data_IF_827818226633
#
_entry.id   IF_827818226633
#
_cell.length_a   1.000
_cell.length_b   1.000
_cell.length_c   1.000
_cell.angle_alpha   90.00
_cell.angle_beta   90.00
_cell.angle_gamma   90.00
#
_symmetry.space_group_name_H-M   'P 1'
#
loop_
_entity.id
_entity.type
_entity.pdbx_description
1 polymer ?
#
# COMPACT_ATOMS: atom_id res chain seq x y z
N UNK A 1 3.47 22.94 5.77
CA UNK A 1 4.46 21.66 5.18
C UNK A 1 5.60 21.43 6.32
N UNK A 2 6.26 22.72 6.52
CA UNK A 2 7.36 22.67 7.21
C UNK A 2 7.41 22.15 8.59
N UNK A 3 6.33 21.79 9.45
CA UNK A 3 6.10 21.56 10.38
C UNK A 3 6.25 19.96 10.69
N UNK A 4 5.48 18.74 9.72
CA UNK A 4 5.38 17.74 9.22
C UNK A 4 6.86 16.83 9.46
N UNK A 5 8.16 18.07 9.09
CA UNK A 5 9.40 17.68 9.39
C UNK A 5 10.61 18.56 9.67
N UNK A 6 9.58 18.50 11.10
CA UNK A 6 10.95 19.67 11.82
C UNK A 6 11.85 18.23 12.36
N UNK A 7 13.21 18.66 12.56
CA UNK A 7 14.36 18.14 12.79
C UNK A 7 13.97 18.18 14.18
N UNK A 8 13.91 16.90 15.63
CA UNK A 8 13.85 17.18 16.68
C UNK A 8 15.58 18.02 17.05
N UNK A 9 16.53 17.23 16.31
CA UNK A 9 17.65 17.86 16.34
C UNK A 9 18.56 17.49 14.78
N UNK A 10 19.51 18.40 14.74
CA UNK A 10 20.26 18.54 13.72
C UNK A 10 21.70 17.98 13.88
N UNK A 11 21.89 17.33 15.21
CA UNK A 11 22.92 15.93 15.24
C UNK A 11 22.27 14.45 14.83
N UNK A 12 22.90 14.08 14.05
CA UNK A 12 22.82 12.40 14.15
C UNK A 12 23.30 11.93 15.33
N UNK A 13 23.06 10.86 15.76
CA UNK A 13 23.47 9.92 16.85
C UNK A 13 24.66 9.33 16.66
N UNK A 14 25.44 9.34 17.96
CA UNK A 14 26.93 9.12 17.58
C UNK A 14 27.06 7.72 16.61
N UNK A 15 27.75 7.63 15.76
CA UNK A 15 27.79 6.13 14.94
C UNK A 15 26.93 6.39 13.63
N UNK A 16 26.06 7.08 13.39
CA UNK A 16 25.36 7.23 12.28
C UNK A 16 25.74 7.49 11.11
N UNK A 17 25.69 6.55 10.25
CA UNK A 17 26.71 6.49 8.73
C UNK A 17 25.02 5.87 7.73
N UNK A 18 25.03 6.95 6.53
CA UNK A 18 24.36 6.54 5.37
C UNK A 18 24.14 4.79 5.69
N UNK A 19 23.41 3.97 5.01
CA UNK A 19 23.58 2.95 4.43
C UNK A 19 23.87 2.48 3.74
N UNK A 20 25.07 1.46 4.04
CA UNK A 20 26.01 0.78 3.02
C UNK A 20 27.54 1.74 3.11
N UNK A 21 27.38 2.51 4.13
CA UNK A 21 29.00 3.05 4.51
C UNK A 21 30.07 2.42 5.06
N UNK A 22 30.81 1.84 4.36
CA UNK A 22 32.07 1.10 4.70
C UNK A 22 32.55 1.61 5.78
N UNK A 23 33.07 2.85 5.78
CA UNK A 23 33.78 3.75 7.00
C UNK A 23 33.56 3.14 8.11
N UNK A 24 32.12 3.27 8.72
CA UNK A 24 31.31 2.26 9.80
C UNK A 24 31.87 1.20 10.25
N UNK A 25 32.29 0.26 9.20
CA UNK A 25 33.05 -0.99 9.72
C UNK A 25 33.61 -1.25 10.83
N UNK A 26 34.59 0.12 10.79
CA UNK A 26 35.60 0.15 11.71
C UNK A 26 35.09 0.45 13.41
N UNK A 27 33.61 1.34 12.74
CA UNK A 27 33.31 1.99 14.12
C UNK A 27 33.22 0.83 15.82
N UNK A 28 33.51 1.22 16.49
CA UNK A 28 33.07 0.74 17.67
C UNK A 28 31.60 0.47 18.37
N UNK A 29 30.54 1.35 17.85
CA UNK A 29 29.16 1.29 17.74
C UNK A 29 28.58 0.13 16.76
N UNK A 30 29.27 0.01 15.66
CA UNK A 30 28.44 -0.55 14.56
C UNK A 30 29.35 -2.34 14.54
N UNK A 31 30.67 -2.48 14.81
CA UNK A 31 31.31 -3.92 14.25
C UNK A 31 30.44 -4.88 15.15
N UNK A 32 30.30 -4.51 16.47
CA UNK A 32 29.93 -5.59 17.74
C UNK A 32 28.61 -6.27 16.83
N UNK A 33 27.15 -5.22 16.06
CA UNK A 33 25.99 -6.03 16.33
C UNK A 33 26.07 -6.34 14.26
N UNK A 34 27.19 -6.78 13.58
CA UNK A 34 27.21 -7.50 12.31
C UNK A 34 26.52 -8.54 12.48
N UNK A 35 25.40 -8.83 11.37
CA UNK A 35 24.34 -10.18 11.70
C UNK A 35 23.70 -10.93 13.30
N UNK A 36 23.48 -9.65 13.51
CA UNK A 36 22.45 -9.92 15.06
C UNK A 36 21.22 -9.10 14.82
N UNK A 37 20.48 -9.67 14.97
CA UNK A 37 18.86 -8.95 14.91
C UNK A 37 18.54 -9.58 16.03
N UNK A 38 18.28 -9.88 16.89
CA UNK A 38 17.80 -10.65 18.50
C UNK A 38 16.95 -9.71 18.86
N UNK A 39 17.03 -8.74 18.72
CA UNK A 39 16.24 -7.71 19.63
C UNK A 39 16.12 -7.69 21.13
N UNK A 40 17.13 -8.14 21.62
CA UNK A 40 17.10 -8.05 23.05
C UNK A 40 18.76 -7.38 23.15
N UNK A 41 18.23 -6.09 24.28
CA UNK A 41 19.29 -5.13 24.46
C UNK A 41 19.93 -5.01 25.76
N UNK A 42 19.47 -6.20 26.45
CA UNK A 42 20.21 -6.72 27.90
C UNK A 42 20.62 -5.49 28.76
N UNK A 43 21.61 -5.73 29.67
CA UNK A 43 22.13 -4.77 30.35
C UNK A 43 23.33 -3.52 29.16
N UNK A 44 23.58 -3.38 28.20
CA UNK A 44 24.10 -2.60 27.30
C UNK A 44 24.17 -1.38 27.41
N UNK A 45 25.33 -0.46 28.32
CA UNK A 45 24.97 1.04 27.78
C UNK A 45 24.71 1.78 26.99
N UNK A 46 24.01 2.70 26.91
CA UNK A 46 23.15 3.11 26.16
C UNK A 46 24.13 4.23 24.80
N UNK A 47 25.04 4.36 25.51
CA UNK A 47 26.57 4.99 24.80
C UNK A 47 26.80 3.57 23.74
N UNK A 48 27.11 2.95 23.93
CA UNK A 48 27.34 1.67 23.03
C UNK A 48 26.46 0.92 22.15
N UNK A 49 24.98 1.30 21.96
CA UNK A 49 24.00 1.19 21.46
C UNK A 49 23.83 1.53 19.97
N UNK A 50 23.87 0.80 18.99
CA UNK A 50 23.50 1.44 17.09
C UNK A 50 22.51 2.09 17.25
N UNK A 51 22.82 2.79 16.23
CA UNK A 51 21.61 4.20 16.31
C UNK A 51 20.48 3.43 15.54
N UNK A 52 20.02 2.54 15.18
CA UNK A 52 18.84 1.65 14.70
C UNK A 52 18.68 0.65 15.82
N UNK A 53 17.41 0.40 16.11
CA UNK A 53 16.76 -0.92 16.71
C UNK A 53 17.27 -2.61 16.70
N UNK A 54 18.19 -3.13 17.27
CA UNK A 54 18.23 -4.39 16.39
C UNK A 54 17.87 -5.02 15.51
N UNK A 55 16.22 -5.12 16.01
CA UNK A 55 15.41 -5.99 14.78
C UNK A 55 15.42 -5.42 13.46
N UNK A 56 15.70 -3.90 12.96
CA UNK A 56 15.98 -3.24 12.13
C UNK A 56 17.08 -3.76 11.27
N UNK A 57 18.26 -4.39 11.93
CA UNK A 57 19.31 -4.91 11.12
C UNK A 57 19.65 -6.10 10.34
N UNK A 58 19.74 -6.08 9.19
CA UNK A 58 19.87 -6.24 7.98
C UNK A 58 20.97 -6.54 7.31
N UNK A 59 22.15 -6.82 7.96
CA UNK A 59 23.66 -6.86 7.97
C UNK A 59 24.01 -8.08 7.54
N UNK A 60 25.40 -8.67 6.89
CA UNK A 60 25.86 -9.90 7.28
C UNK A 60 26.82 -10.16 8.28
N UNK A 61 27.35 -10.98 8.93
CA UNK A 61 27.94 -11.33 9.87
C UNK A 61 29.69 -11.06 9.26
N UNK A 62 30.03 -10.96 8.17
CA UNK A 62 31.12 -10.57 7.77
C UNK A 62 30.97 -9.20 6.27
N UNK A 63 31.41 -8.77 6.33
CA UNK A 63 31.50 -7.45 5.02
C UNK A 63 32.13 -7.85 4.29
N UNK A 64 32.17 -8.64 3.02
CA UNK A 64 33.00 -8.87 1.95
C UNK A 64 32.81 -8.25 0.98
N UNK A 65 31.75 -7.82 0.26
CA UNK A 65 30.38 -6.97 -0.57
C UNK A 65 30.34 -5.91 0.04
N UNK A 66 30.56 -4.81 -1.21
CA UNK A 66 30.31 -3.52 -1.20
C UNK A 66 28.52 -4.01 -1.34
N UNK A 67 28.12 -3.28 0.22
CA UNK A 67 26.38 -2.96 0.28
C UNK A 67 26.32 -1.70 -0.28
N UNK A 68 25.01 -1.97 -0.74
CA UNK A 68 24.08 -0.81 -1.37
C UNK A 68 24.04 0.73 -0.62
N UNK A 69 24.11 1.46 -1.11
CA UNK A 69 24.10 3.09 -0.93
C UNK A 69 22.86 3.18 -0.27
N UNK A 70 22.41 4.53 0.69
CA UNK A 70 21.02 5.01 0.71
C UNK A 70 20.08 5.13 -0.42
N UNK A 71 21.13 6.12 -1.21
CA UNK A 71 20.44 6.18 -2.95
C UNK A 71 20.07 5.09 -3.70
N UNK A 72 20.84 4.11 -3.70
CA UNK A 72 20.42 3.27 -4.54
C UNK A 72 19.23 2.10 -3.85
N UNK A 73 19.32 1.97 -2.65
CA UNK A 73 18.41 1.65 -2.13
C UNK A 73 16.83 2.17 -2.33
N UNK A 74 17.01 3.50 -2.22
CA UNK A 74 15.66 4.25 -2.46
C UNK A 74 15.04 4.54 -4.58
N UNK A 75 16.95 4.23 -4.77
CA UNK A 75 16.36 4.15 -6.03
C UNK A 75 15.69 2.72 -6.50
N UNK A 76 16.35 1.46 -6.30
CA UNK A 76 15.64 0.73 -6.13
C UNK A 76 14.24 0.35 -5.91
N UNK A 77 13.77 1.00 -4.74
CA UNK A 77 12.52 0.94 -4.41
C UNK A 77 11.88 1.76 -5.16
N UNK A 78 12.02 3.29 -5.77
CA UNK A 78 11.35 3.66 -6.80
C UNK A 78 10.87 3.35 -8.10
N UNK A 79 12.31 2.43 -8.79
CA UNK A 79 12.44 1.83 -9.85
C UNK A 79 11.30 0.70 -9.82
N UNK A 80 10.86 0.09 -8.59
CA UNK A 80 10.23 -0.72 -8.05
C UNK A 80 8.80 -0.49 -8.52
N UNK A 81 8.34 0.49 -7.64
CA UNK A 81 6.90 1.15 -7.60
C UNK A 81 6.90 1.81 -8.87
N UNK A 82 7.59 2.28 -9.95
CA UNK A 82 7.51 2.68 -10.96
C UNK A 82 7.02 1.51 -12.02
N UNK A 83 7.39 0.61 -12.07
CA UNK A 83 7.05 -0.91 -12.67
C UNK A 83 5.97 -1.30 -12.12
N UNK A 84 5.47 -1.33 -10.85
CA UNK A 84 4.26 -1.49 -10.20
C UNK A 84 3.26 -0.83 -10.73
N UNK A 85 3.07 0.36 -10.66
CA UNK A 85 2.05 1.26 -11.27
C UNK A 85 1.66 0.97 -12.28
N UNK A 86 2.87 1.30 -13.48
CA UNK A 86 1.96 0.36 -14.46
C UNK A 86 1.45 -0.49 -14.90
N UNK A 87 1.84 -1.81 -14.44
CA UNK A 87 1.19 -2.95 -14.45
C UNK A 87 0.11 -3.25 -13.86
N UNK A 88 0.00 -2.74 -12.63
CA UNK A 88 -1.24 -2.88 -11.63
C UNK A 88 -2.18 -1.96 -12.58
N UNK A 89 -1.99 -0.81 -13.49
CA UNK A 89 -2.84 0.18 -14.05
C UNK A 89 -3.90 -0.25 -14.95
N UNK A 90 -2.87 -1.41 -15.45
CA UNK A 90 -3.51 -2.49 -16.75
C UNK A 90 -4.34 -3.68 -15.98
N UNK A 91 -3.20 -4.31 -14.86
CA UNK A 91 -3.92 -5.39 -14.24
C UNK A 91 -5.11 -4.66 -13.38
N UNK A 92 -5.41 -3.94 -12.88
CA UNK A 92 -6.65 -3.94 -12.31
C UNK A 92 -7.54 -3.11 -12.76
N UNK A 93 -7.70 -3.16 -14.41
CA UNK A 93 -8.79 -2.69 -15.51
C UNK A 93 -9.05 -4.12 -15.63
N UNK A 94 -9.94 -3.93 -15.18
CA UNK A 94 -11.24 -5.67 -15.29
C UNK A 94 -11.59 -5.99 -16.41
N UNK A 95 -11.91 -5.20 -17.52
CA UNK A 95 -12.25 -5.66 -18.65
C UNK A 95 -10.98 -6.15 -19.38
N UNK A 96 -9.52 -6.26 -19.07
CA UNK A 96 -8.34 -6.99 -19.51
C UNK A 96 -8.36 -8.24 -18.75
N UNK A 97 -9.07 -8.15 -17.12
CA UNK A 97 -8.94 -9.31 -16.29
C UNK A 97 -9.96 -10.10 -17.33
N UNK A 98 -11.12 -9.33 -17.64
CA UNK A 98 -12.39 -10.25 -17.99
C UNK A 98 -12.04 -11.05 -19.43
N UNK A 99 -11.15 -10.15 -20.29
CA UNK A 99 -10.09 -11.08 -21.25
C UNK A 99 -9.42 -11.83 -21.31
N UNK A 100 -8.63 -11.86 -20.34
CA UNK A 100 -7.37 -12.87 -20.33
C UNK A 100 -7.97 -13.87 -19.66
N UNK A 101 -9.29 -14.16 -18.36
CA UNK A 101 -9.45 -14.74 -17.97
C UNK A 101 -10.21 -15.78 -19.02
N UNK A 102 -10.82 -15.13 -20.19
CA UNK A 102 -11.63 -15.40 -21.24
C UNK A 102 -12.96 -15.86 -20.49
N UNK A 103 -13.37 -14.91 -19.56
CA UNK A 103 -14.24 -14.65 -18.97
C UNK A 103 -15.22 -15.07 -17.87
N UNK A 104 -14.13 -15.91 -17.60
CA UNK A 104 -14.04 -16.87 -15.96
C UNK A 104 -14.21 -16.03 -14.63
N UNK A 105 -13.18 -14.94 -14.72
CA UNK A 105 -13.00 -14.07 -13.95
C UNK A 105 -13.20 -12.78 -14.18
N UNK A 106 -13.54 -11.46 -13.12
CA UNK A 106 -13.77 -10.01 -13.52
C UNK A 106 -15.52 -9.85 -13.97
N UNK A 107 -16.17 -11.25 -13.99
CA UNK A 107 -17.16 -11.45 -13.28
C UNK A 107 -18.26 -10.50 -12.28
N UNK A 108 -19.19 -10.09 -11.61
CA UNK A 108 -19.15 -9.09 -10.60
C UNK A 108 -20.53 -10.49 -9.52
N UNK A 109 -19.50 -10.95 -8.68
CA UNK A 109 -19.97 -11.83 -8.28
C UNK A 109 -20.68 -11.82 -6.50
N UNK A 110 -21.74 -11.53 -6.08
CA UNK A 110 -22.54 -10.53 -4.86
C UNK A 110 -21.54 -11.35 -3.94
N UNK A 111 -20.43 -10.32 -3.16
CA UNK A 111 -19.42 -10.83 -1.79
C UNK A 111 -18.25 -11.26 -2.35
N UNK A 112 -18.03 -11.08 -3.82
CA UNK A 112 -17.09 -10.93 -3.73
C UNK A 112 -15.21 -10.42 -3.62
N UNK A 113 -15.78 -9.15 -2.81
CA UNK A 113 -14.67 -8.16 -2.41
C UNK A 113 -14.34 -9.24 -1.30
N UNK A 114 -14.97 -9.47 -0.47
CA UNK A 114 -15.00 -10.25 0.85
C UNK A 114 -13.94 -11.12 1.19
N UNK A 115 -13.80 -11.88 -0.62
CA UNK A 115 -12.84 -12.84 -0.74
C UNK A 115 -11.61 -11.96 -1.25
N UNK A 116 -11.51 -11.53 -2.10
CA UNK A 116 -10.90 -10.85 -3.07
C UNK A 116 -9.65 -10.06 -2.09
N UNK A 117 -9.89 -8.80 -1.20
CA UNK A 117 -8.93 -8.64 -0.32
C UNK A 117 -8.31 -9.46 0.80
N UNK A 118 -8.02 -11.09 0.86
CA UNK A 118 -8.10 -11.46 1.33
C UNK A 118 -6.59 -11.87 0.72
N UNK A 119 -7.13 -12.45 -0.77
CA UNK A 119 -5.97 -12.93 -1.39
C UNK A 119 -4.82 -12.22 -1.82
N UNK A 120 -5.39 -10.45 -2.15
CA UNK A 120 -4.52 -9.54 -2.16
C UNK A 120 -3.44 -9.36 -1.17
N UNK A 121 -3.96 -9.75 0.71
CA UNK A 121 -3.21 -9.47 1.73
C UNK A 121 -2.36 -10.61 1.75
N UNK A 122 -3.03 -11.68 1.79
CA UNK A 122 -1.98 -13.44 1.27
C UNK A 122 -0.88 -12.71 0.53
N UNK A 123 -1.06 -12.34 -0.75
CA UNK A 123 -0.20 -12.54 -1.82
C UNK A 123 0.78 -10.73 -1.16
N UNK A 124 0.65 -10.54 -0.94
CA UNK A 124 1.83 -8.90 0.00
C UNK A 124 2.62 -9.79 1.16
N UNK A 125 1.93 -10.36 1.80
CA UNK A 125 2.43 -11.13 3.12
C UNK A 125 3.33 -12.25 2.15
N UNK A 126 2.81 -13.18 1.46
CA UNK A 126 3.84 -14.14 0.66
C UNK A 126 5.11 -13.26 0.13
N UNK A 127 5.04 -12.35 -0.15
CA UNK A 127 5.82 -11.55 -1.01
C UNK A 127 7.40 -11.02 0.02
N UNK A 128 6.89 -10.68 1.11
CA UNK A 128 7.78 -10.21 2.61
C UNK A 128 8.00 -11.45 2.83
N UNK A 129 7.59 -12.60 3.06
CA UNK A 129 7.80 -13.82 3.62
C UNK A 129 9.43 -14.62 2.68
N UNK A 130 8.36 -14.60 1.48
CA UNK A 130 9.39 -15.13 0.37
C UNK A 130 10.95 -14.07 0.12
N UNK A 131 10.86 -12.74 0.67
CA UNK A 131 11.84 -12.17 0.22
C UNK A 131 12.73 -12.19 2.03
N UNK A 132 12.54 -12.44 2.42
CA UNK A 132 12.97 -12.47 4.16
C UNK A 132 13.67 -14.18 4.26
N UNK A 133 12.74 -14.58 3.37
CA UNK A 133 13.81 -15.95 3.34
C UNK A 133 14.62 -16.32 2.38
N UNK A 134 14.38 -15.47 1.48
CA UNK A 134 15.51 -15.33 0.11
C UNK A 134 17.02 -14.76 1.00
N UNK A 135 16.52 -13.45 2.31
CA UNK A 135 18.09 -13.13 2.88
C UNK A 135 18.38 -13.28 3.74
N UNK A 136 17.56 -14.32 4.66
CA UNK A 136 18.02 -15.57 5.51
C UNK A 136 19.45 -16.58 5.29
N UNK A 137 18.39 -17.35 3.79
CA UNK A 137 19.31 -17.83 2.92
C UNK A 137 20.53 -17.88 2.46
N UNK A 138 20.50 -16.17 2.24
CA UNK A 138 22.13 -15.93 1.55
C UNK A 138 23.10 -15.67 2.59
N UNK A 139 24.53 -16.20 1.86
CA UNK A 139 25.60 -16.57 2.90
C UNK A 139 25.70 -15.24 3.57
N UNK A 140 26.27 -15.54 4.74
CA UNK A 140 25.96 -13.94 5.80
C UNK A 140 25.37 -13.61 6.38
N UNK A 141 23.88 -14.04 6.15
CA UNK A 141 23.29 -13.42 6.77
C UNK A 141 22.20 -14.93 7.85
N UNK A 142 22.84 -15.60 8.01
CA UNK A 142 21.69 -17.27 8.56
C UNK A 142 21.84 -16.58 10.21
N UNK A 143 22.50 -16.23 10.69
CA UNK A 143 22.08 -15.31 12.15
C UNK A 143 21.04 -14.28 12.20
N UNK A 144 20.24 -14.19 11.00
CA UNK A 144 19.24 -12.82 11.15
C UNK A 144 17.87 -13.89 11.28
N UNK A 145 17.12 -13.53 12.40
CA UNK A 145 15.76 -13.65 13.01
C UNK A 145 14.82 -13.09 11.38
N UNK A 146 14.21 -14.28 10.58
CA UNK A 146 13.73 -14.04 9.45
C UNK A 146 12.36 -13.04 9.73
N UNK A 147 11.98 -13.39 10.87
CA UNK A 147 10.71 -12.32 11.42
C UNK A 147 10.98 -11.15 11.34
N UNK A 148 12.27 -10.43 11.82
CA UNK A 148 12.20 -9.04 12.18
C UNK A 148 12.58 -8.72 10.88
N UNK A 149 12.92 -9.40 9.65
CA UNK A 149 13.23 -8.77 8.49
C UNK A 149 12.21 -9.03 7.44
N UNK A 150 10.99 -9.79 7.82
CA UNK A 150 9.62 -10.14 7.08
C UNK A 150 9.03 -8.37 7.56
N UNK A 151 9.14 -8.39 8.71
CA UNK A 151 8.47 -7.12 9.42
C UNK A 151 9.10 -5.68 9.11
N UNK A 152 10.39 -5.49 8.87
CA UNK A 152 10.89 -4.41 8.48
C UNK A 152 10.68 -4.01 6.79
N UNK A 153 10.62 -5.29 5.34
CA UNK A 153 10.04 -4.97 4.59
C UNK A 153 8.25 -5.33 4.09
N UNK A 154 7.84 -5.38 5.59
CA UNK A 154 6.58 -4.76 5.61
C UNK A 154 5.90 -3.42 5.15
N UNK A 155 6.64 -2.54 5.79
CA UNK A 155 7.12 -0.73 6.10
C UNK A 155 7.31 -0.61 4.30
N UNK A 156 7.68 -1.20 3.81
CA UNK A 156 8.19 -0.82 2.25
C UNK A 156 7.43 0.51 2.05
N UNK A 157 7.93 1.43 0.70
CA UNK A 157 6.55 2.62 0.36
C UNK A 157 6.16 1.60 -0.72
N UNK A 158 4.39 2.04 -0.97
CA UNK A 158 3.89 1.75 -2.48
C UNK A 158 3.10 3.40 -2.92
N UNK A 159 3.40 3.24 -3.70
CA UNK A 159 2.72 4.59 -4.68
C UNK A 159 1.24 3.82 -5.48
N UNK A 160 0.97 2.53 -5.97
CA UNK A 160 0.72 2.54 -7.06
C UNK A 160 -0.73 2.75 -6.13
N UNK A 161 -1.04 2.65 -5.13
CA UNK A 161 -2.63 3.27 -4.61
C UNK A 161 -2.94 4.35 -4.47
N UNK A 162 -2.50 5.83 -4.50
CA UNK A 162 -2.75 6.65 -5.20
C UNK A 162 -2.99 6.67 -6.76
N UNK A 163 -2.36 5.84 -7.54
CA UNK A 163 -2.61 6.06 -8.82
C UNK A 163 -3.92 5.28 -9.36
N UNK A 164 -4.46 3.87 -8.35
CA UNK A 164 -5.40 3.32 -8.59
C UNK A 164 -6.90 4.07 -8.00
N UNK A 165 -6.41 4.89 -6.92
CA UNK A 165 -7.31 5.72 -5.81
C UNK A 165 -7.51 7.12 -6.98
N UNK A 166 -6.97 7.46 -7.92
CA UNK A 166 -7.25 8.43 -9.37
C UNK A 166 -8.09 7.40 -9.85
N UNK A 167 -7.30 6.14 -10.77
CA UNK A 167 -8.26 5.73 -12.10
C UNK A 167 -9.75 5.03 -11.63
N UNK A 168 -9.91 5.06 -10.26
CA UNK A 168 -11.13 4.71 -9.90
C UNK A 168 -12.25 5.89 -9.93
N UNK A 169 -12.09 7.03 -9.94
CA UNK A 169 -12.54 8.13 -10.27
C UNK A 169 -12.88 8.66 -11.69
N UNK A 170 -11.66 9.02 -12.45
CA UNK A 170 -11.82 9.21 -13.83
C UNK A 170 -12.20 8.37 -14.45
N UNK A 171 -11.90 7.24 -14.62
CA UNK A 171 -11.82 5.95 -15.89
C UNK A 171 -13.33 4.97 -15.31
N UNK A 172 -14.05 5.59 -16.35
CA UNK A 172 -15.72 5.20 -16.90
C UNK A 172 -15.91 4.55 -17.80
N UNK A 173 -16.09 3.24 -17.99
CA UNK A 173 -16.30 2.36 -19.14
C UNK A 173 -18.01 2.33 -19.24
N UNK A 174 -18.19 2.35 -20.82
CA UNK A 174 -19.60 1.81 -21.24
C UNK A 174 -19.42 0.45 -20.67
N UNK A 175 -20.53 0.01 -20.05
CA UNK A 175 -21.08 -0.93 -19.84
C UNK A 175 -21.27 -2.29 -21.04
N UNK A 176 -20.77 -3.53 -21.41
CA UNK A 176 -21.12 -3.89 -22.87
C UNK A 176 -22.03 -5.30 -22.01
N UNK A 177 -23.06 -5.34 -23.45
CA UNK A 177 -23.91 -6.22 -23.15
C UNK A 177 -23.33 -7.69 -22.60
N UNK A 178 -22.33 -7.98 -22.49
CA UNK A 178 -21.61 -9.68 -22.70
C UNK A 178 -21.56 -9.50 -21.15
N UNK A 179 -21.50 -8.78 -20.03
CA UNK A 179 -21.29 -8.68 -19.25
C UNK A 179 -22.44 -8.66 -17.73
N UNK A 180 -23.68 -8.94 -18.77
CA UNK A 180 -25.11 -8.70 -17.21
C UNK A 180 -25.72 -9.58 -17.51
N UNK A 181 -26.12 -10.30 -18.35
CA UNK A 181 -26.97 -11.17 -18.84
C UNK A 181 -28.73 -10.43 -18.75
N UNK A 182 -28.75 -9.34 -18.60
CA UNK A 182 -30.12 -8.49 -17.91
C UNK A 182 -30.66 -8.26 -19.67
N UNK A 183 -31.81 -8.73 -20.00
CA UNK A 183 -32.70 -7.91 -20.63
C UNK A 183 -33.31 -6.67 -20.53
N UNK A 184 -32.82 -5.35 -20.75
CA UNK A 184 -32.57 -4.17 -21.06
C UNK A 184 -33.44 -3.99 -22.21
N UNK A 185 -34.75 -3.12 -22.34
CA UNK A 185 -35.68 -3.33 -23.17
C UNK A 185 -35.39 -2.04 -24.15
N UNK A 186 -34.56 -1.16 -23.60
CA UNK A 186 -34.17 -0.24 -24.47
C UNK A 186 -32.99 0.50 -24.63
N UNK A 187 -31.78 0.57 -25.72
CA UNK A 187 -30.90 0.42 -25.89
C UNK A 187 -30.38 2.26 -25.64
N UNK A 188 -31.24 2.83 -26.23
CA UNK A 188 -31.04 4.28 -26.94
C UNK A 188 -30.65 5.28 -25.47
N UNK A 189 -31.06 4.21 -24.32
CA UNK A 189 -31.78 5.12 -23.21
C UNK A 189 -30.16 4.82 -21.79
N UNK A 190 -29.68 3.66 -22.15
CA UNK A 190 -28.88 2.96 -21.10
C UNK A 190 -26.97 3.76 -20.75
N UNK A 191 -27.57 4.69 -20.21
CA UNK A 191 -26.26 5.72 -19.87
C UNK A 191 -24.95 4.86 -18.65
N UNK A 192 -25.54 3.72 -18.32
CA UNK A 192 -24.71 3.33 -17.37
C UNK A 192 -22.89 2.86 -17.63
N UNK A 193 -22.38 3.86 -16.41
CA UNK A 193 -20.85 3.58 -16.36
C UNK A 193 -20.46 3.16 -15.53
N UNK A 194 -19.85 2.39 -15.83
CA UNK A 194 -18.81 1.29 -14.66
C UNK A 194 -17.62 2.07 -14.22
N UNK A 195 -16.59 1.67 -13.08
CA UNK A 195 -15.91 1.88 -12.99
C UNK A 195 -15.22 0.93 -12.51
N UNK A 196 -13.84 0.56 -13.94
CA UNK A 196 -13.90 -0.80 -13.87
C UNK A 196 -12.52 -1.07 -12.73
N UNK A 197 -11.68 0.04 -12.17
CA UNK A 197 -10.30 0.02 -11.21
C UNK A 197 -11.48 -0.10 -9.47
N UNK A 198 -12.37 -0.12 -9.48
CA UNK A 198 -13.23 0.52 -8.26
C UNK A 198 -13.07 -0.52 -7.12
N UNK A 199 -13.38 -1.93 -7.68
CA UNK A 199 -12.62 -3.01 -6.74
C UNK A 199 -11.90 -3.52 -6.48
N UNK A 200 -10.92 -3.44 -7.62
CA UNK A 200 -9.43 -3.74 -7.07
C UNK A 200 -8.82 -2.34 -6.23
N UNK A 201 -9.03 -1.19 -6.13
CA UNK A 201 -8.93 -0.15 -5.48
C UNK A 201 -9.50 -0.67 -3.72
N UNK A 202 -10.74 -0.73 -3.70
CA UNK A 202 -11.09 -1.38 -2.41
C UNK A 202 -10.43 -2.39 -1.73
N UNK A 203 -10.23 -3.59 -2.63
CA UNK A 203 -9.52 -4.66 -2.01
C UNK A 203 -7.95 -4.31 -1.54
N UNK A 204 -7.25 -3.40 -2.55
CA UNK A 204 -5.96 -3.13 -2.10
C UNK A 204 -5.65 -2.35 -1.18
N UNK A 205 -7.01 -1.46 -1.03
CA UNK A 205 -6.61 -0.23 0.41
C UNK A 205 -6.97 -0.88 1.70
N UNK A 206 -7.71 -1.96 1.75
CA UNK A 206 -8.63 -2.69 2.64
C UNK A 206 -6.87 -3.53 3.08
N UNK A 207 -6.23 -4.37 1.81
CA UNK A 207 -5.00 -4.61 2.69
C UNK A 207 -3.97 -4.33 3.20
N UNK A 208 -3.76 -3.20 1.99
CA UNK A 208 -2.53 -2.25 2.65
C UNK A 208 -2.95 -1.32 4.11
N UNK A 209 -4.07 -1.07 4.37
CA UNK A 209 -4.48 -0.64 6.04
C UNK A 209 -4.28 -1.82 7.15
N UNK A 210 -4.28 -3.30 6.54
CA UNK A 210 -3.80 -4.29 7.33
C UNK A 210 -2.14 -4.26 7.19
N UNK A 211 -1.44 -4.05 6.42
CA UNK A 211 -0.25 -4.08 6.15
C UNK A 211 0.22 -3.14 7.44
N UNK A 212 -0.05 -1.70 7.22
CA UNK A 212 -0.18 -0.28 7.73
C UNK A 212 -0.32 -0.66 9.43
N UNK A 213 -1.04 -1.49 9.64
CA UNK A 213 -1.35 -2.02 11.41
C UNK A 213 -0.41 -2.63 12.04
N UNK A 214 -0.05 -3.61 11.08
CA UNK A 214 0.79 -4.90 11.30
C UNK A 214 2.38 -4.19 11.60
N UNK A 215 2.96 -2.85 10.04
CA UNK A 215 4.03 -2.11 10.80
C UNK A 215 4.25 -1.05 11.56
N UNK A 216 2.92 -0.60 12.05
CA UNK A 216 2.77 0.15 13.19
C UNK A 216 2.68 -0.93 14.36
N UNK A 217 2.60 -1.83 14.30
CA UNK A 217 2.25 -2.70 15.83
C UNK A 217 4.19 -3.00 15.72
N UNK A 218 4.77 -3.51 14.62
CA UNK A 218 6.42 -3.36 14.53
C UNK A 218 6.84 -2.46 15.63
N UNK A 219 6.72 -1.59 14.28
CA UNK A 219 8.13 -0.38 14.96
C UNK A 219 7.45 0.05 15.90
N UNK A 220 6.13 0.42 16.77
CA UNK A 220 5.84 0.74 18.44
C UNK A 220 6.37 -0.34 19.21
N UNK A 221 6.29 -1.67 18.75
CA UNK A 221 6.81 -2.90 19.87
C UNK A 221 8.63 -2.19 19.98
N UNK A 222 9.01 -2.43 18.37
CA UNK A 222 10.59 -2.00 18.62
C UNK A 222 11.06 -0.82 19.19
N UNK A 223 10.55 0.27 18.74
CA UNK A 223 10.89 1.43 19.78
C UNK A 223 10.63 1.46 21.00
N UNK A 224 9.61 0.63 21.71
CA UNK A 224 9.91 0.50 22.92
C UNK A 224 10.71 -0.12 23.57
N UNK A 225 10.91 -0.99 22.84
CA UNK A 225 12.56 -1.76 23.74
C UNK A 225 13.79 -0.99 23.67
N UNK A 226 13.74 -0.03 22.70
CA UNK A 226 15.07 0.69 23.13
C UNK A 226 14.89 1.65 24.12
N UNK A 227 16.19 1.36 24.78
CA UNK A 227 16.37 2.41 26.07
C UNK A 227 15.74 3.89 25.96
N UNK A 228 15.20 4.62 26.97
CA UNK A 228 14.62 5.68 26.64
C UNK A 228 16.00 7.28 26.65
N UNK A 229 16.73 6.91 27.11
CA UNK A 229 17.68 7.73 27.33
C UNK A 229 18.80 7.46 25.89
N UNK A 230 18.64 6.76 25.05
CA UNK A 230 19.27 6.81 23.57
C UNK A 230 18.74 7.86 22.40
N UNK A 231 20.02 8.50 21.84
CA UNK A 231 19.70 9.37 21.37
C UNK A 231 18.80 8.92 19.86
N UNK A 232 19.18 7.69 19.56
CA UNK A 232 18.37 7.17 18.13
C UNK A 232 17.09 7.17 18.81
N UNK A 233 16.75 6.68 19.89
CA UNK A 233 15.35 6.60 20.24
C UNK A 233 14.37 8.05 19.97
N UNK A 234 15.38 9.02 20.43
CA UNK A 234 14.51 10.34 20.32
C UNK A 234 14.41 10.61 18.86
N UNK A 235 15.78 10.46 18.01
CA UNK A 235 15.88 10.90 16.66
C UNK A 235 14.77 10.26 15.52
N UNK A 236 14.15 8.92 16.16
CA UNK A 236 12.99 8.10 15.64
C UNK A 236 11.90 8.84 15.74
N UNK A 237 11.72 8.99 17.41
CA UNK A 237 9.97 8.96 17.85
C UNK A 237 9.58 9.49 16.94
N UNK A 238 9.45 11.05 16.41
CA UNK A 238 8.64 11.16 15.45
C UNK A 238 8.29 10.77 14.19
N UNK A 239 9.37 9.56 13.78
CA UNK A 239 9.11 8.90 12.38
C UNK A 239 8.20 7.58 13.08
N UNK A 240 8.35 7.20 14.10
CA UNK A 240 7.79 6.07 15.25
C UNK A 240 6.16 6.43 15.13
N UNK A 241 5.77 7.90 14.99
CA UNK A 241 4.53 8.40 15.69
C UNK A 241 3.81 8.78 14.30
N UNK A 242 4.56 9.24 13.06
CA UNK A 242 4.09 9.05 12.01
C UNK A 242 3.48 7.73 11.83
N UNK A 243 4.35 6.58 11.28
CA UNK A 243 4.23 5.43 11.04
C UNK A 243 2.94 4.96 12.17
N UNK A 244 2.70 4.95 13.01
CA UNK A 244 1.95 4.70 13.83
C UNK A 244 0.33 5.52 13.67
N UNK A 245 0.58 6.60 13.12
CA UNK A 245 -0.77 6.84 13.09
C UNK A 245 -1.04 6.68 11.28
N UNK A 246 -0.63 6.09 10.48
CA UNK A 246 -0.51 5.56 9.10
C UNK A 246 -2.29 5.04 9.27
N UNK A 247 -1.85 4.17 9.96
CA UNK A 247 -3.55 2.97 9.37
C UNK A 247 -4.51 4.03 9.64
N UNK A 248 -4.49 4.64 10.77
CA UNK A 248 -5.86 5.74 11.33
C UNK A 248 -6.10 6.46 10.01
N UNK A 249 -5.10 7.44 9.38
CA UNK A 249 -5.73 8.03 8.34
C UNK A 249 -6.17 7.03 7.01
N UNK A 250 -5.67 5.80 6.87
CA UNK A 250 -6.35 4.85 5.68
C UNK A 250 -7.16 4.25 6.39
N UNK A 251 -7.83 4.08 7.00
CA UNK A 251 -9.03 3.64 7.60
C UNK A 251 -10.09 4.72 7.26
N UNK A 252 -9.75 6.21 7.83
CA UNK A 252 -10.25 7.59 7.18
C UNK A 252 -10.87 7.78 6.08
N UNK A 253 -9.44 6.93 5.22
CA UNK A 253 -9.56 6.82 3.63
C UNK A 253 -10.75 5.83 3.02
N UNK A 254 -10.28 4.48 3.58
CA UNK A 254 -11.43 3.56 3.06
C UNK A 254 -13.17 3.79 3.90
N UNK A 255 -13.40 4.57 4.95
CA UNK A 255 -14.33 4.73 5.50
C UNK A 255 -14.97 5.96 4.75
N UNK A 256 -14.49 7.12 3.97
CA UNK A 256 -14.72 7.95 3.24
C UNK A 256 -15.06 7.98 1.81
N UNK A 257 -14.19 7.49 1.12
CA UNK A 257 -14.32 7.18 -0.38
C UNK A 257 -14.78 5.72 -0.69
N UNK A 258 -14.92 4.29 -0.19
CA UNK A 258 -16.00 3.53 -0.22
C UNK A 258 -17.57 3.89 -0.31
N UNK A 259 -18.04 4.15 0.90
CA UNK A 259 -19.80 4.98 0.58
C UNK A 259 -20.20 5.81 -0.19
N UNK A 260 -18.71 6.59 -0.92
CA UNK A 260 -18.46 7.56 -1.28
C UNK A 260 -18.91 7.10 -2.86
N UNK A 261 -18.04 6.07 -3.50
CA UNK A 261 -17.96 5.44 -4.20
C UNK A 261 -19.70 4.58 -4.38
N UNK A 262 -19.74 3.96 -3.44
CA UNK A 262 -21.06 2.93 -3.23
C UNK A 262 -22.59 4.38 -3.63
N UNK A 263 -22.18 5.04 -3.43
CA UNK A 263 -22.97 6.32 -3.32
C UNK A 263 -23.24 7.08 -4.85
N UNK A 264 -22.10 8.05 -5.67
CA UNK A 264 -21.81 8.03 -6.76
C UNK A 264 -21.32 7.39 -8.04
N UNK A 265 -21.25 6.23 -7.78
CA UNK A 265 -20.98 4.89 -8.99
C UNK A 265 -22.37 4.38 -8.81
N UNK A 266 -22.75 4.38 -9.90
CA UNK A 266 -24.29 3.56 -10.52
C UNK A 266 -24.24 1.48 -10.73
N UNK A 267 -22.79 1.28 -9.89
CA UNK A 267 -22.45 0.11 -10.08
C UNK A 267 -22.36 -0.80 -8.85
N UNK A 268 -23.59 -0.59 -8.26
CA UNK A 268 -24.01 -0.76 -6.73
C UNK A 268 -25.43 -1.01 -7.34
N UNK A 269 -26.21 -1.50 -8.16
CA UNK A 269 -27.27 -2.37 -7.66
C UNK A 269 -27.56 -3.44 -6.90
N UNK A 270 -27.27 -2.93 -5.35
CA UNK A 270 -27.50 -4.35 -4.62
C UNK A 270 -28.80 -4.28 -4.79
N UNK A 271 -29.26 -4.88 -5.87
CA UNK A 271 -30.77 -5.86 -6.45
C UNK A 271 -30.88 -6.86 -4.91
N UNK A 272 -31.44 -6.66 -4.02
CA UNK A 272 -32.48 -5.70 -4.29
C UNK A 272 -33.40 -5.33 -2.72
N UNK A 273 -32.76 -3.83 -2.26
CA UNK A 273 -33.17 -3.11 -1.05
C UNK A 273 -33.39 -1.71 -1.34
N UNK A 274 -32.92 -1.65 -2.72
CA UNK A 274 -33.12 -0.20 -2.73
C UNK A 274 -33.37 0.46 -3.85
N UNK A 275 -33.74 -0.04 -4.70
CA UNK A 275 -34.62 0.11 -6.14
C UNK A 275 -36.24 0.84 -5.44
N UNK A 276 -36.12 0.75 -4.07
CA UNK A 276 -37.46 0.85 -3.19
C UNK A 276 -37.78 2.04 -2.62
N UNK A 277 -36.82 3.16 -2.63
CA UNK A 277 -37.25 4.90 -2.34
C UNK A 277 -37.11 5.22 -3.93
N UNK A 278 -37.81 4.59 -4.36
CA UNK A 278 -38.89 5.76 -5.22
C UNK A 278 -38.40 6.90 -6.04
N UNK A 279 -37.24 7.42 -6.84
CA UNK A 279 -36.63 8.75 -6.88
C UNK A 279 -35.79 8.43 -8.16
N UNK A 280 -35.64 7.52 -8.59
CA UNK A 280 -34.73 7.49 -10.03
C UNK A 280 -35.52 6.75 -11.83
N UNK A 281 -36.29 5.99 -11.43
CA UNK A 281 -37.41 5.93 -12.15
C UNK A 281 -38.69 6.26 -11.75
N UNK A 282 -39.22 7.08 -11.93
CA UNK A 282 -40.75 7.24 -11.79
C UNK A 282 -41.72 7.04 -12.84
N UNK A 283 -41.73 5.41 -12.25
CA UNK A 283 -42.63 5.23 -13.00
C UNK A 283 -44.28 5.63 -12.69
N UNK A 284 -44.86 6.95 -13.46
CA UNK A 284 -45.80 6.89 -13.01
C UNK A 284 -47.10 6.05 -14.02
N UNK A 285 -47.82 5.50 -13.01
CA UNK A 285 -48.84 4.86 -13.71
C UNK A 285 -50.37 6.12 -13.67
N UNK A 286 -50.90 6.64 -14.79
CA UNK A 286 -52.00 7.00 -14.75
C UNK A 286 -53.03 6.65 -14.73
N UNK A 287 -54.13 6.99 -14.20
CA UNK A 287 -56.02 6.27 -13.99
C UNK A 287 -55.78 5.72 -14.91
N UNK A 288 -55.52 6.09 -16.43
CA UNK A 288 -55.93 4.96 -17.91
C UNK A 288 -55.05 4.17 -18.23
N UNK A 289 -54.43 3.54 -17.23
CA UNK A 289 -53.44 2.61 -17.43
C UNK A 289 -52.22 3.09 -18.24
N UNK A 290 -52.00 4.16 -18.28
CA UNK A 290 -50.38 4.81 -19.24
C UNK A 290 -49.65 4.55 -18.19
N UNK A 291 -48.29 4.23 -18.33
CA UNK A 291 -47.36 4.00 -17.43
C UNK A 291 -46.12 5.09 -17.88
N UNK A 292 -45.93 6.04 -17.63
CA UNK A 292 -45.26 6.81 -17.69
C UNK A 292 -43.64 7.07 -17.55
N UNK A 293 -42.28 6.75 -17.75
CA UNK A 293 -40.96 6.14 -17.63
C UNK A 293 -40.08 7.69 -17.30
N UNK A 294 -40.56 8.17 -16.20
CA UNK A 294 -39.54 9.53 -16.36
C UNK A 294 -38.08 9.48 -15.81
N UNK A 295 -36.94 9.52 -16.97
CA UNK A 295 -35.68 9.18 -16.27
C UNK A 295 -34.74 10.46 -16.14
N UNK A 296 -34.51 11.21 -14.67
CA UNK A 296 -34.21 12.20 -14.60
C UNK A 296 -32.78 12.17 -14.89
N UNK A 297 -32.64 13.37 -16.34
CA UNK A 297 -30.97 13.21 -16.21
C UNK A 297 -30.45 13.90 -15.80
N UNK A 298 -29.37 13.21 -14.79
CA UNK A 298 -28.67 13.80 -14.30
C UNK A 298 -27.59 15.22 -14.94
N UNK A 299 -27.60 16.32 -14.26
CA UNK A 299 -26.75 17.40 -15.67
C UNK A 299 -25.37 17.09 -15.48
N UNK A 300 -24.68 16.55 -16.58
CA UNK A 300 -23.40 16.28 -17.02
C UNK A 300 -22.12 16.90 -15.92
N UNK A 301 -22.38 18.16 -16.02
CA UNK A 301 -21.36 18.93 -15.23
C UNK A 301 -21.18 18.45 -14.08
N UNK A 302 -22.25 18.22 -13.56
CA UNK A 302 -22.24 18.11 -11.66
C UNK A 302 -21.35 16.71 -11.50
N UNK A 303 -21.56 16.25 -12.21
CA UNK A 303 -20.48 14.24 -11.74
C UNK A 303 -19.31 14.39 -12.25
N UNK A 304 -19.24 15.76 -13.71
CA UNK A 304 -17.96 15.58 -13.70
C UNK A 304 -17.13 16.23 -12.60
N UNK A 305 -17.74 17.25 -12.22
CA UNK A 305 -16.64 17.71 -11.28
C UNK A 305 -16.95 17.15 -9.91
N UNK A 306 -17.73 16.33 -9.18
CA UNK A 306 -17.55 15.48 -8.43
C UNK A 306 -16.40 14.87 -8.38
N UNK A 307 -16.37 14.07 -9.50
CA UNK A 307 -15.48 13.07 -9.83
C UNK A 307 -13.67 13.06 -9.63
N UNK A 308 -13.40 14.75 -10.15
CA UNK A 308 -12.63 15.23 -10.34
C UNK A 308 -12.13 15.44 -9.03
N UNK A 309 -12.87 15.79 -8.42
CA UNK A 309 -13.24 16.23 -6.46
C UNK A 309 -12.49 14.81 -6.17
N UNK A 310 -13.31 14.00 -6.16
CA UNK A 310 -13.31 12.63 -5.42
C UNK A 310 -11.69 12.06 -6.14
N UNK A 311 -11.03 12.51 -7.43
CA UNK A 311 -9.91 12.07 -7.87
C UNK A 311 -8.81 12.63 -6.96
N UNK A 312 -8.85 13.69 -7.18
CA UNK A 312 -7.78 15.04 -6.36
C UNK A 312 -7.72 14.83 -4.89
N UNK A 313 -9.03 14.40 -4.05
CA UNK A 313 -8.61 14.07 -2.70
C UNK A 313 -8.67 13.01 -2.49
N UNK A 314 -8.70 12.08 -3.33
CA UNK A 314 -7.83 10.53 -3.03
C UNK A 314 -6.65 10.50 -3.12
N UNK A 315 -6.00 11.66 -4.33
CA UNK A 315 -4.59 11.38 -4.46
C UNK A 315 -3.94 12.47 -3.44
N UNK A 316 -4.23 12.83 -2.92
CA UNK A 316 -3.87 14.09 -2.04
C UNK A 316 -4.23 13.40 -0.50
N UNK A 317 -4.79 12.74 0.00
CA UNK A 317 -4.66 11.72 1.15
C UNK A 317 -4.34 9.99 0.94
N UNK A 318 -4.21 9.82 0.04
CA UNK A 318 -3.19 8.60 -0.65
C UNK A 318 -1.66 8.73 -0.50
N UNK A 319 -1.74 9.99 -0.96
CA UNK A 319 -0.28 10.50 -1.35
C UNK A 319 0.67 11.03 -0.26
N UNK A 320 -0.32 11.54 1.18
CA UNK A 320 0.26 11.87 2.29
C UNK A 320 0.34 10.28 2.75
N UNK A 321 -0.28 9.30 2.79
CA UNK A 321 -0.12 7.95 3.65
C UNK A 321 1.15 7.41 2.58
N UNK A 322 1.52 7.71 1.51
CA UNK A 322 2.55 7.10 0.82
C UNK A 322 4.03 8.04 1.19
N UNK A 323 3.66 9.36 1.27
CA UNK A 323 5.04 10.35 1.58
C UNK A 323 5.19 9.93 3.11
N UNK A 324 4.04 9.44 3.82
CA UNK A 324 5.11 8.93 5.48
C UNK A 324 5.71 8.26 4.98
N UNK A 325 5.42 7.25 4.08
CA UNK A 325 6.22 5.90 3.98
C UNK A 325 7.53 5.92 3.51
N UNK A 326 7.66 6.74 2.26
CA UNK A 326 9.00 7.44 1.73
C UNK A 326 10.01 7.87 2.82
N UNK A 327 8.89 9.06 3.91
CA UNK A 327 9.93 9.74 4.77
C UNK A 327 10.35 8.84 5.72
N UNK A 328 9.85 8.06 5.85
CA UNK A 328 10.31 6.74 7.10
C UNK A 328 11.29 6.26 6.63
N UNK A 329 11.24 5.50 5.28
CA UNK A 329 12.85 4.96 4.64
C UNK A 329 13.46 6.00 4.08
N UNK A 330 12.95 7.09 3.93
CA UNK A 330 14.70 8.34 3.52
C UNK A 330 15.37 8.23 5.21
N UNK A 331 14.85 8.78 5.94
CA UNK A 331 15.95 9.18 7.53
C UNK A 331 16.23 7.86 7.71
N UNK A 332 15.40 7.14 7.78
CA UNK A 332 15.65 5.33 8.24
C UNK A 332 17.33 4.89 7.82
N UNK A 333 17.52 5.26 6.34
CA UNK A 333 18.32 4.97 5.37
C UNK A 333 19.93 6.09 6.07
N UNK A 334 19.07 6.98 6.33
CA UNK A 334 20.71 7.36 7.13
C UNK A 334 21.64 7.70 8.03
N UNK A 335 21.60 6.41 9.14
CA UNK A 335 21.58 5.71 10.57
C UNK A 335 22.57 5.06 10.09
N UNK A 336 21.85 3.70 9.78
CA UNK A 336 22.35 2.73 9.78
C UNK A 336 24.11 2.11 9.48
N UNK A 337 24.79 2.64 8.77
CA UNK A 337 25.75 2.22 8.18
C UNK A 337 25.90 0.91 7.36
N UNK A 338 26.86 0.18 7.46
CA UNK A 338 26.56 -1.28 7.19
C UNK A 338 25.53 -2.20 7.95
N UNK A 339 24.84 -1.83 9.26
CA UNK A 339 23.57 -2.47 10.03
C UNK A 339 22.57 -3.04 8.66
N UNK A 340 22.27 -2.11 8.11
CA UNK A 340 21.24 -2.07 6.69
C UNK A 340 22.01 -2.58 5.56
N UNK A 341 22.71 -3.69 5.23
CA UNK A 341 22.84 -3.88 4.02
C UNK A 341 21.98 -5.12 3.15
N UNK A 342 20.79 -4.85 2.66
CA UNK A 342 20.02 -6.14 1.99
C UNK A 342 20.76 -6.48 0.87
N UNK A 343 21.02 -8.12 0.89
CA UNK A 343 21.39 -8.60 -0.25
C UNK A 343 20.12 -8.56 -1.48
N UNK A 344 20.60 -8.83 -2.69
CA UNK A 344 19.68 -9.27 -3.63
C UNK A 344 18.66 -8.07 -3.62
N UNK A 345 18.43 -6.64 -3.79
CA UNK A 345 17.66 -6.05 -3.73
C UNK A 345 16.83 -5.79 -5.50
N UNK A 346 17.32 -6.21 -6.62
CA UNK A 346 16.61 -6.70 -7.98
C UNK A 346 15.68 -8.09 -7.54
N UNK A 347 16.11 -9.17 -6.94
CA UNK A 347 15.52 -10.20 -6.83
C UNK A 347 14.44 -9.83 -6.01
N UNK A 348 14.30 -9.11 -4.98
CA UNK A 348 13.43 -8.58 -4.09
C UNK A 348 12.26 -7.86 -4.85
N UNK A 349 12.88 -6.92 -5.40
CA UNK A 349 12.44 -6.36 -6.41
C UNK A 349 10.81 -6.83 -7.36
N UNK A 350 11.54 -7.81 -8.03
CA UNK A 350 11.16 -8.82 -8.73
C UNK A 350 9.97 -9.61 -7.92
N UNK A 351 10.02 -9.95 -7.28
CA UNK A 351 9.13 -10.60 -6.15
C UNK A 351 7.87 -9.82 -5.79
N UNK A 352 8.17 -8.62 -5.86
CA UNK A 352 7.44 -7.64 -5.38
C UNK A 352 6.71 -7.09 -6.06
N UNK A 353 6.99 -7.20 -7.89
CA UNK A 353 6.12 -7.23 -8.59
C UNK A 353 5.31 -8.30 -9.18
N UNK A 354 6.20 -9.46 -8.96
CA UNK A 354 4.87 -10.67 -9.61
C UNK A 354 3.41 -10.63 -8.62
N UNK A 355 3.91 -10.98 -7.24
CA UNK A 355 2.99 -11.00 -5.98
C UNK A 355 2.06 -9.63 -5.90
N UNK A 356 2.72 -8.06 -6.34
CA UNK A 356 1.52 -7.27 -6.28
C UNK A 356 0.76 -7.43 -7.71
N UNK A 357 1.34 -7.60 -8.47
CA UNK A 357 0.13 -8.17 -9.91
C UNK A 357 -0.62 -9.30 -9.57
N UNK A 358 -0.33 -10.48 -8.73
CA UNK A 358 -0.93 -11.78 -8.72
C UNK A 358 -2.07 -10.67 -8.04
N UNK A 359 -1.51 -10.09 -6.49
CA UNK A 359 -2.77 -9.44 -5.97
C UNK A 359 -3.75 -8.50 -6.59
N UNK A 360 -3.42 -7.59 -7.46
CA UNK A 360 -3.73 -6.67 -8.06
C UNK A 360 -4.91 -8.08 -9.32
N UNK A 361 -4.98 -8.52 -9.74
CA UNK A 361 -5.80 -9.29 -10.64
C UNK A 361 -6.43 -9.89 -10.23
N UNK A 362 -5.97 -10.60 -8.82
CA UNK A 362 -7.41 -11.07 -7.59
C UNK A 362 -8.54 -10.35 -7.41
N UNK A 363 -7.50 -9.06 -6.92
CA UNK A 363 -8.97 -7.58 -6.42
C UNK A 363 -9.38 -7.29 -7.78
N UNK A 364 -8.93 -7.40 -9.11
CA UNK A 364 -9.66 -7.01 -9.90
C UNK A 364 -10.84 -8.04 -10.49
N UNK A 365 -10.66 -9.03 -9.99
CA UNK A 365 -11.27 -10.33 -10.28
C UNK A 365 -12.72 -10.47 -9.66
N UNK A 366 -12.61 -9.67 -8.45
CA UNK A 366 -14.13 -9.94 -7.37
C UNK A 366 -15.28 -8.99 -8.87
#
# INVERSE_FOLDING_TARGET
>A
MGVLFSRPSDSFPAGAYGAGDTSSINGSIIAPYLGDNTGLYGDIPTKELPPIPFEWIISPSEIKDTCPSSSQILTAFAVTEAVIVILTSVAAYRPVVHFLSRGMLGRRIKRSIALTWTAVFACQLLANAAIAGMVGNTPGYGGLNMLHIFTVYMARPRFHLVVLGMLRSLVGVKRSRAFDKTTIINTKRDRRVEFPYTDAFITTAVSEMLLLIIAAIFTSVTWHRVPSDSKAREYTSDMVSFVSSSPAVMLLCVVAFVPINRRYGDAFPIEGRRYETGRHWGATVAPDGTATLHVKEAVPTSVKVKRIVSAAASAVLMGFVTLVQWSYWAKFLTMPGVLFCPPKLIQSGVIWVIFTLMGTLAGAAS
#
